data_IF_334495339085
#
_entry.id   IF_334495339085
#
_cell.length_a   1.000
_cell.length_b   1.000
_cell.length_c   1.000
_cell.angle_alpha   90.00
_cell.angle_beta   90.00
_cell.angle_gamma   90.00
#
_symmetry.space_group_name_H-M   'P 1'
#
loop_
_entity.id
_entity.type
_entity.pdbx_description
1 polymer ?
#
# COMPACT_ATOMS: atom_id res chain seq x y z
N UNK A 1 6.51 28.66 -10.70
CA UNK A 1 6.88 28.15 -9.09
C UNK A 1 8.57 28.19 -9.57
N UNK A 2 9.38 28.15 -8.51
CA UNK A 2 10.84 27.63 -8.64
C UNK A 2 10.76 26.31 -7.73
N UNK A 3 11.83 25.20 -8.57
CA UNK A 3 11.69 24.11 -8.25
C UNK A 3 12.41 24.32 -6.79
N UNK A 4 12.36 23.47 -5.68
CA UNK A 4 12.66 23.32 -4.07
C UNK A 4 14.35 23.05 -4.81
N UNK A 5 15.13 23.22 -3.77
CA UNK A 5 16.92 23.42 -3.83
C UNK A 5 17.18 22.10 -3.54
N UNK A 6 18.13 21.82 -3.97
CA UNK A 6 18.22 20.31 -3.93
C UNK A 6 18.74 19.53 -2.14
N UNK A 7 19.34 20.23 -1.48
CA UNK A 7 19.82 19.91 -0.28
C UNK A 7 17.97 20.21 0.59
N UNK A 8 16.92 20.55 0.03
CA UNK A 8 15.69 20.67 0.86
C UNK A 8 14.83 19.57 0.25
N UNK A 9 15.07 18.53 -0.73
CA UNK A 9 14.52 17.29 -1.19
C UNK A 9 14.75 16.43 0.10
N UNK A 10 13.70 15.74 -0.04
CA UNK A 10 13.60 14.24 0.48
C UNK A 10 13.57 13.42 -0.05
N UNK A 11 14.44 12.43 0.05
CA UNK A 11 14.48 11.13 -0.42
C UNK A 11 13.52 10.27 -0.46
N UNK A 12 11.92 10.25 -0.45
CA UNK A 12 10.86 9.27 -0.08
C UNK A 12 11.05 8.50 -0.69
N UNK A 13 11.00 6.92 0.17
CA UNK A 13 10.79 5.98 -0.82
C UNK A 13 8.88 5.35 -0.61
N UNK A 14 8.22 6.22 -1.10
CA UNK A 14 6.66 5.87 -0.85
C UNK A 14 5.80 4.93 -1.27
N UNK A 15 6.51 4.17 -2.29
CA UNK A 15 5.78 2.95 -2.93
C UNK A 15 6.31 1.57 -2.16
N UNK A 16 5.21 0.86 -1.70
CA UNK A 16 5.64 -0.16 -1.41
C UNK A 16 6.19 -1.31 -2.13
N UNK A 17 6.84 -2.51 -1.67
CA UNK A 17 7.54 -3.30 -1.98
C UNK A 17 6.19 -4.25 -2.62
N UNK A 18 6.83 -4.79 -4.16
CA UNK A 18 5.40 -4.71 -4.89
C UNK A 18 4.54 -6.50 -4.44
N UNK A 19 5.42 -7.33 -3.87
CA UNK A 19 4.89 -8.54 -3.07
C UNK A 19 4.25 -8.03 -1.52
N UNK A 20 3.89 -6.35 -1.24
CA UNK A 20 3.43 -5.96 0.47
C UNK A 20 1.78 -5.76 -0.53
N UNK A 21 1.72 -5.26 -2.13
CA UNK A 21 0.35 -4.91 -2.66
C UNK A 21 -0.68 -5.87 -3.52
N UNK A 22 -1.38 -5.88 -3.14
CA UNK A 22 -2.66 -7.24 -3.45
C UNK A 22 -3.59 -6.00 -3.83
N UNK A 23 -4.65 -6.88 -5.34
CA UNK A 23 -5.56 -5.73 -5.38
C UNK A 23 -6.47 -6.70 -6.26
N UNK A 24 -7.96 -6.35 -5.87
CA UNK A 24 -9.03 -6.49 -6.39
C UNK A 24 -9.86 -5.70 -7.33
N UNK A 25 -10.59 -5.90 -8.57
CA UNK A 25 -10.45 -4.63 -9.32
C UNK A 25 -9.81 -3.26 -9.23
N UNK A 26 -10.66 -2.03 -8.71
CA UNK A 26 -10.33 -0.54 -8.52
C UNK A 26 -9.62 -0.56 -7.21
N UNK A 27 -10.02 -1.83 -6.34
CA UNK A 27 -9.06 -1.56 -4.60
C UNK A 27 -7.57 -2.45 -4.88
N UNK A 28 -6.90 -1.19 -4.14
CA UNK A 28 -5.64 -1.29 -3.41
C UNK A 28 -5.18 -1.52 -2.17
N UNK A 29 -4.41 -3.05 -2.16
CA UNK A 29 -4.13 -2.64 -0.34
C UNK A 29 -2.58 -3.19 -0.78
N UNK A 30 -2.50 -2.91 0.74
CA UNK A 30 -1.04 -3.03 0.89
C UNK A 30 -0.91 -2.97 2.43
N UNK A 31 0.03 -3.98 2.45
CA UNK A 31 0.33 -4.82 3.80
C UNK A 31 1.42 -3.96 4.41
N UNK A 32 1.55 -3.15 5.33
CA UNK A 32 2.72 -1.95 5.46
C UNK A 32 3.25 -2.89 6.96
N UNK A 33 2.67 -3.74 7.95
CA UNK A 33 3.02 -4.53 8.86
C UNK A 33 2.26 -5.64 9.28
N UNK A 34 2.50 -6.37 9.88
CA UNK A 34 1.50 -7.32 10.23
C UNK A 34 0.34 -6.72 11.26
N UNK A 35 0.33 -5.53 11.12
CA UNK A 35 -0.68 -5.21 12.20
C UNK A 35 -1.53 -3.72 11.82
N UNK A 36 -1.15 -3.39 10.44
CA UNK A 36 -1.56 -2.00 9.51
C UNK A 36 -1.29 -2.79 8.11
N UNK A 37 -2.93 -2.74 7.37
CA UNK A 37 -3.23 -2.32 6.08
C UNK A 37 -3.67 -1.17 5.56
N UNK A 38 -2.98 -0.56 4.65
CA UNK A 38 -3.64 0.40 4.02
C UNK A 38 -4.60 0.21 2.66
N UNK A 39 -5.60 0.55 2.49
CA UNK A 39 -6.67 0.62 1.74
C UNK A 39 -6.63 1.62 1.06
N UNK A 40 -6.69 1.35 -0.37
CA UNK A 40 -6.80 2.91 -1.43
C UNK A 40 -8.02 2.05 -2.24
N UNK A 41 -9.31 2.80 -2.94
CA UNK A 41 -9.75 2.80 -3.62
C UNK A 41 -10.16 3.85 -5.15
N UNK A 42 -10.07 4.25 -5.97
CA UNK A 42 -10.14 5.20 -7.34
C UNK A 42 -10.45 4.16 -7.98
N UNK A 43 -11.61 5.18 -8.62
CA UNK A 43 -12.63 4.34 -9.56
C UNK A 43 -12.31 4.26 -11.32
N UNK A 44 -11.50 4.87 -10.99
CA UNK A 44 -10.41 4.49 -12.05
C UNK A 44 -8.82 3.79 -12.63
N UNK A 45 -8.49 3.63 -11.14
CA UNK A 45 -7.45 2.60 -11.07
C UNK A 45 -6.20 3.52 -10.91
N UNK A 46 -6.72 4.77 -10.92
CA UNK A 46 -5.49 5.77 -10.72
C UNK A 46 -4.72 5.89 -9.06
N UNK A 47 -4.32 4.82 -8.41
CA UNK A 47 -3.79 5.07 -7.21
C UNK A 47 -2.44 5.90 -6.59
N UNK A 48 -2.64 6.44 -5.87
CA UNK A 48 -1.77 7.40 -4.96
C UNK A 48 -0.41 7.02 -4.76
N UNK A 49 0.80 7.52 -5.36
CA UNK A 49 2.27 6.91 -4.80
C UNK A 49 2.57 7.72 -4.09
N UNK A 50 2.39 9.06 -4.00
CA UNK A 50 2.90 9.90 -3.38
C UNK A 50 3.30 9.89 -1.91
N UNK A 51 4.40 10.41 -0.72
CA UNK A 51 4.36 9.78 0.60
C UNK A 51 3.17 10.72 0.99
N UNK A 52 2.62 9.77 2.17
CA UNK A 52 1.57 11.16 2.51
C UNK A 52 1.97 11.88 4.22
N UNK A 53 1.21 12.18 4.59
CA UNK A 53 1.90 13.12 5.75
C UNK A 53 2.37 12.25 6.98
N UNK A 54 1.88 10.83 7.21
CA UNK A 54 2.61 10.24 7.91
C UNK A 54 3.19 8.71 7.75
N UNK A 55 3.19 8.50 6.19
CA UNK A 55 3.89 7.63 5.70
C UNK A 55 5.04 8.01 4.60
N UNK A 56 6.28 8.09 4.77
CA UNK A 56 6.97 8.83 3.71
C UNK A 56 7.54 7.38 2.79
N UNK A 57 7.88 6.34 3.76
CA UNK A 57 9.01 5.31 3.09
C UNK A 57 7.76 4.14 3.85
N UNK A 58 7.10 3.64 2.81
CA UNK A 58 6.41 2.44 2.33
C UNK A 58 7.12 1.28 1.58
N UNK A 59 8.58 1.41 1.42
CA UNK A 59 9.16 0.71 0.51
C UNK A 59 9.74 -0.44 2.22
N UNK A 60 9.25 -1.17 2.86
CA UNK A 60 9.91 -1.99 3.86
C UNK A 60 10.20 -3.33 3.77
N UNK A 61 10.51 -3.74 3.87
CA UNK A 61 10.90 -5.59 4.12
C UNK A 61 9.08 -5.95 3.85
N UNK A 62 8.70 -6.83 3.36
CA UNK A 62 7.65 -7.57 2.92
C UNK A 62 7.11 -8.31 4.50
N UNK A 63 6.09 -7.73 5.47
CA UNK A 63 5.66 -8.49 6.03
C UNK A 63 4.99 -9.94 6.00
N UNK A 64 5.01 -10.83 7.24
CA UNK A 64 4.33 -12.63 6.71
C UNK A 64 3.24 -12.02 6.36
N UNK A 65 2.85 -12.69 5.19
CA UNK A 65 1.16 -12.73 5.08
C UNK A 65 0.34 -13.45 4.01
N UNK A 66 -0.67 -14.19 3.84
CA UNK A 66 -1.07 -14.70 3.26
C UNK A 66 -2.41 -14.21 2.73
N UNK A 67 -2.80 -14.46 1.12
CA UNK A 67 -4.12 -13.95 0.55
C UNK A 67 -4.66 -15.00 -0.47
N UNK A 68 -5.96 -15.02 -0.21
CA UNK A 68 -7.18 -15.64 -1.49
C UNK A 68 -7.72 -14.40 -2.22
N UNK A 69 -7.60 -14.78 -3.90
CA UNK A 69 -8.46 -13.83 -3.90
C UNK A 69 -9.35 -14.81 -5.42
N UNK A 70 -10.77 -14.19 -5.33
CA UNK A 70 -11.72 -14.81 -6.29
C UNK A 70 -12.23 -13.77 -6.96
N UNK A 71 -12.87 -13.63 -8.52
CA UNK A 71 -13.27 -13.23 -8.71
C UNK A 71 -13.91 -11.52 -8.49
N UNK A 72 -14.55 -11.79 -6.90
CA UNK A 72 -15.39 -11.17 -6.53
C UNK A 72 -14.82 -10.37 -5.56
N UNK A 73 -13.95 -11.27 -4.32
CA UNK A 73 -13.66 -10.81 -3.12
C UNK A 73 -12.04 -10.82 -2.90
N UNK A 74 -11.81 -11.09 -1.75
CA UNK A 74 -10.70 -11.10 -1.62
C UNK A 74 -10.01 -11.22 0.10
N UNK A 75 -9.40 -11.72 0.96
CA UNK A 75 -9.07 -12.65 1.95
C UNK A 75 -7.37 -12.16 2.06
N UNK A 76 -7.12 -11.37 3.01
CA UNK A 76 -5.53 -11.09 3.60
C UNK A 76 -5.87 -11.53 4.85
N UNK A 77 -4.78 -12.39 4.91
CA UNK A 77 -4.31 -12.83 6.63
C UNK A 77 -3.04 -12.54 7.02
N UNK A 78 -2.47 -11.53 8.22
CA UNK A 78 -1.41 -11.69 8.89
C UNK A 78 -1.36 -12.11 9.89
N UNK A 79 -0.39 -12.20 10.52
CA UNK A 79 -0.55 -12.57 12.37
C UNK A 79 -1.26 -12.46 13.07
N UNK A 80 -1.96 -10.80 12.91
CA UNK A 80 -2.77 -10.28 13.70
C UNK A 80 -3.72 -9.24 13.23
N UNK A 81 -4.09 -9.83 11.73
CA UNK A 81 -5.59 -8.86 11.25
C UNK A 81 -5.36 -10.17 10.08
N UNK A 82 -6.69 -9.70 10.05
CA UNK A 82 -7.59 -10.98 8.72
C UNK A 82 -9.01 -9.44 8.29
N UNK A 83 -8.31 -9.26 6.90
CA UNK A 83 -9.66 -8.49 6.23
C UNK A 83 -9.64 -9.59 5.13
N UNK A 84 -11.24 -8.91 5.05
CA UNK A 84 -12.13 -9.36 4.31
C UNK A 84 -12.63 -8.19 3.40
N UNK A 85 -12.77 -8.33 1.90
CA UNK A 85 -13.09 -7.54 1.05
C UNK A 85 -13.70 -8.27 0.07
N UNK A 86 -15.28 -7.66 -0.47
CA UNK A 86 -16.23 -7.91 -1.76
C UNK A 86 -16.76 -6.55 -1.96
#
# INVERSE_FOLDING_TARGET
MQPIPEHFRLDFKPVAAREAIVRLGNARFTVLTERLIRLEYDAEGCFEDRASQTFWYRQQPVPPFNFSLTESSLDIETPFLHLHYE
#
